data_IF_858863072334
#
_entry.id   IF_858863072334
#
_cell.length_a   1.000
_cell.length_b   1.000
_cell.length_c   1.000
_cell.angle_alpha   90.00
_cell.angle_beta   90.00
_cell.angle_gamma   90.00
#
_symmetry.space_group_name_H-M   'P 1'
#
loop_
_entity.id
_entity.type
_entity.pdbx_description
1 polymer ?
#
# COMPACT_ATOMS: atom_id res chain seq x y z
N UNK A 1 -19.59 7.27 -0.41
CA UNK A 1 -19.11 6.80 -1.21
C UNK A 1 -17.58 6.66 -1.43
N UNK A 2 -17.10 6.13 -2.03
CA UNK A 2 -15.62 6.00 -1.53
C UNK A 2 -15.63 5.95 -3.25
N UNK A 3 -15.77 7.03 -3.78
CA UNK A 3 -15.23 7.77 -4.81
C UNK A 3 -13.82 7.79 -4.71
N UNK A 4 -13.63 8.27 -3.27
CA UNK A 4 -12.49 9.20 -3.45
C UNK A 4 -11.23 7.96 -3.74
N UNK A 5 -11.45 7.03 -3.60
CA UNK A 5 -10.05 5.87 -4.09
C UNK A 5 -10.12 5.89 -5.46
N UNK A 6 -11.04 6.21 -6.31
CA UNK A 6 -11.21 5.72 -7.56
C UNK A 6 -10.32 7.00 -8.30
N UNK A 7 -10.39 8.45 -7.77
CA UNK A 7 -10.10 9.66 -8.18
C UNK A 7 -8.28 9.37 -7.65
N UNK A 8 -8.25 8.40 -6.58
CA UNK A 8 -6.25 8.32 -6.43
C UNK A 8 -5.20 8.11 -7.69
N UNK A 9 -4.29 8.50 -7.94
CA UNK A 9 -3.35 8.26 -8.86
C UNK A 9 -3.17 6.94 -8.73
N UNK A 10 -2.94 6.21 -9.52
CA UNK A 10 -2.82 4.43 -9.36
C UNK A 10 -1.15 3.92 -10.57
N UNK A 11 -0.76 3.19 -10.37
CA UNK A 11 0.06 2.57 -11.20
C UNK A 11 -0.81 0.67 -11.30
N UNK A 12 -0.73 0.35 -12.41
CA UNK A 12 -1.09 -1.02 -12.69
C UNK A 12 0.12 -2.03 -13.18
N UNK A 13 0.20 -2.83 -12.79
CA UNK A 13 1.43 -3.82 -12.90
C UNK A 13 0.86 -4.95 -14.36
N UNK A 14 1.47 -4.99 -15.06
CA UNK A 14 0.89 -5.68 -16.24
C UNK A 14 1.70 -7.19 -16.71
N UNK A 15 1.18 -8.49 -16.63
CA UNK A 15 1.75 -9.75 -17.09
C UNK A 15 1.13 -9.46 -18.49
N UNK A 16 1.99 -9.48 -19.90
CA UNK A 16 1.53 -9.68 -21.06
C UNK A 16 0.14 -9.40 -21.42
N UNK A 17 -0.02 -8.24 -21.05
CA UNK A 17 -1.55 -7.12 -21.33
C UNK A 17 -2.51 -7.61 -20.26
N UNK A 18 -2.32 -8.81 -19.16
CA UNK A 18 -2.96 -8.98 -18.36
C UNK A 18 -2.52 -8.01 -16.69
N UNK A 19 -3.40 -7.36 -16.24
CA UNK A 19 -3.38 -6.90 -15.19
C UNK A 19 -2.84 -7.28 -13.95
N UNK A 20 -2.05 -7.30 -13.26
CA UNK A 20 -1.98 -8.55 -12.50
C UNK A 20 -1.30 -7.83 -10.91
N UNK A 21 -1.59 -6.39 -10.69
CA UNK A 21 -1.87 -5.84 -9.68
C UNK A 21 -1.63 -4.21 -9.85
N UNK A 22 -2.12 -3.95 -8.61
CA UNK A 22 -2.22 -2.05 -8.85
C UNK A 22 -1.36 -1.83 -7.32
N UNK A 23 -1.05 -0.06 -7.05
CA UNK A 23 -1.13 0.31 -6.11
C UNK A 23 -1.51 1.97 -7.10
N UNK A 24 -2.54 2.25 -5.46
CA UNK A 24 -2.92 3.57 -5.82
C UNK A 24 -2.18 4.28 -4.38
N UNK A 25 -2.20 5.74 -4.57
CA UNK A 25 -1.80 6.44 -3.25
C UNK A 25 -2.35 8.27 -3.15
N UNK A 26 -1.99 8.74 -2.72
CA UNK A 26 -2.34 10.35 -2.27
C UNK A 26 -0.88 11.18 -1.51
N UNK A 27 -0.91 11.89 -2.21
CA UNK A 27 0.11 13.12 -1.69
C UNK A 27 -0.55 13.51 -0.60
N UNK A 28 -0.47 13.61 0.69
CA UNK A 28 -1.13 14.79 1.81
C UNK A 28 -0.78 15.86 1.97
N UNK A 29 0.52 16.21 1.70
CA UNK A 29 1.90 16.83 2.29
C UNK A 29 2.68 16.81 1.40
N UNK A 30 3.84 17.84 1.19
CA UNK A 30 5.21 17.73 0.15
C UNK A 30 5.58 16.31 1.05
N UNK A 31 6.28 16.07 0.15
CA UNK A 31 6.70 14.06 0.85
C UNK A 31 6.08 13.43 1.35
N UNK A 32 4.54 13.15 1.91
CA UNK A 32 3.61 12.71 2.91
C UNK A 32 2.83 11.52 1.85
N UNK A 33 3.07 11.02 1.81
CA UNK A 33 1.99 10.40 1.03
C UNK A 33 1.21 8.43 1.76
N UNK A 34 -0.18 8.50 1.51
CA UNK A 34 -0.87 7.74 1.54
C UNK A 34 -1.19 6.57 0.66
N UNK A 35 -0.57 5.49 1.14
CA UNK A 35 -0.79 4.66 0.24
C UNK A 35 -2.67 3.98 0.63
N UNK A 36 -3.27 4.56 -0.58
CA UNK A 36 -4.60 3.77 -0.74
C UNK A 36 -5.10 2.52 -0.58
N UNK A 37 -4.12 1.64 -1.97
CA UNK A 37 -4.35 0.19 -2.14
C UNK A 37 -2.99 -0.40 -2.87
N UNK A 38 -2.93 -1.42 -2.55
CA UNK A 38 -2.16 -1.80 -2.83
C UNK A 38 -2.00 -3.63 -2.88
N UNK A 39 -2.64 -4.01 -4.39
CA UNK A 39 -3.41 -5.36 -4.28
C UNK A 39 -2.62 -6.04 -5.23
N UNK A 40 -2.18 -7.57 -5.40
CA UNK A 40 -1.82 -8.84 -6.57
C UNK A 40 -3.39 -9.58 -6.78
N UNK A 41 -3.00 -9.64 -7.71
CA UNK A 41 -4.26 -10.72 -8.06
C UNK A 41 -3.72 -11.85 -7.64
N UNK A 42 -4.81 -12.84 -7.11
CA UNK A 42 -4.57 -13.83 -6.37
C UNK A 42 -3.97 -14.91 -6.80
N UNK A 43 -3.43 -15.36 -8.13
CA UNK A 43 -2.77 -16.17 -9.10
C UNK A 43 -0.96 -15.52 -8.90
N UNK A 44 -1.16 -14.66 -9.00
CA UNK A 44 0.14 -14.29 -8.89
C UNK A 44 0.95 -13.51 -7.71
N UNK A 45 0.28 -13.78 -6.47
CA UNK A 45 0.75 -13.49 -4.71
C UNK A 45 2.06 -14.34 -5.03
N UNK A 46 2.86 -14.17 -4.39
CA UNK A 46 3.91 -14.25 -3.75
C UNK A 46 5.09 -14.23 -5.15
N UNK A 47 5.06 -13.80 -6.11
CA UNK A 47 5.78 -13.59 -7.06
C UNK A 47 6.78 -12.27 -6.99
N UNK A 48 6.71 -11.67 -6.22
CA UNK A 48 7.33 -10.35 -5.96
C UNK A 48 6.35 -9.08 -6.82
N UNK A 49 5.55 -9.73 -7.26
CA UNK A 49 4.52 -8.35 -7.81
C UNK A 49 4.19 -7.04 -6.57
N UNK A 50 4.10 -7.16 -6.11
CA UNK A 50 3.51 -6.37 -4.76
C UNK A 50 4.83 -5.36 -4.33
N UNK A 51 6.02 -5.95 -3.94
CA UNK A 51 7.85 -5.20 -3.44
C UNK A 51 7.68 -4.47 -4.71
N UNK A 52 7.75 -5.01 -6.20
CA UNK A 52 7.82 -4.50 -7.49
C UNK A 52 7.15 -3.00 -7.05
N UNK A 53 6.09 -3.03 -7.17
CA UNK A 53 5.07 -2.03 -7.17
C UNK A 53 5.70 -1.12 -5.90
N UNK A 54 5.49 -1.42 -4.79
CA UNK A 54 5.98 -0.09 -4.09
C UNK A 54 7.26 0.34 -4.52
N UNK A 55 8.38 -0.51 -4.73
CA UNK A 55 9.51 -0.11 -5.10
C UNK A 55 9.25 1.10 -6.28
N UNK A 56 9.28 0.56 -7.18
CA UNK A 56 8.10 1.51 -8.46
C UNK A 56 7.80 2.95 -7.51
N UNK A 57 6.82 3.17 -6.79
CA UNK A 57 6.22 4.06 -6.33
C UNK A 57 7.45 4.72 -5.64
N UNK A 58 8.70 3.90 -4.92
CA UNK A 58 9.39 4.81 -4.48
C UNK A 58 10.17 5.36 -5.44
N UNK A 59 10.38 4.67 -6.48
CA UNK A 59 11.41 5.31 -7.61
C UNK A 59 10.90 6.57 -8.08
N UNK A 60 9.70 6.78 -8.36
CA UNK A 60 8.65 7.57 -8.94
C UNK A 60 8.65 9.21 -8.13
N UNK A 61 8.37 8.35 -6.77
CA UNK A 61 8.61 9.84 -5.72
C UNK A 61 9.59 10.10 -5.06
N UNK A 62 10.71 10.20 -5.80
CA UNK A 62 11.87 10.45 -4.76
C UNK A 62 11.70 11.13 -3.69
N UNK A 63 11.08 12.38 -3.87
CA UNK A 63 10.51 12.84 -2.78
C UNK A 63 10.06 12.32 -1.44
N UNK A 64 9.44 11.41 -1.25
CA UNK A 64 9.18 11.00 -0.59
C UNK A 64 9.94 10.60 0.93
N UNK A 65 9.09 11.02 2.09
CA UNK A 65 9.82 10.97 3.29
C UNK A 65 8.93 10.20 4.04
N UNK A 66 7.89 10.40 4.03
CA UNK A 66 6.35 9.33 4.92
C UNK A 66 5.76 8.81 4.27
N UNK A 67 5.25 7.42 4.65
CA UNK A 67 4.55 6.70 3.63
C UNK A 67 3.44 6.16 4.84
N UNK A 68 2.33 6.43 4.78
CA UNK A 68 1.28 5.27 5.98
C UNK A 68 0.06 5.17 5.52
N UNK A 69 -0.40 3.83 5.59
CA UNK A 69 -1.59 3.05 5.40
C UNK A 69 -2.34 2.31 6.46
N UNK A 70 -3.78 1.52 5.74
CA UNK A 70 -4.31 1.16 7.00
C UNK A 70 -4.28 -0.26 6.50
N UNK A 71 -4.22 -1.39 7.73
CA UNK A 71 -4.52 -2.90 7.11
C UNK A 71 -5.69 -3.37 8.08
N UNK A 72 -6.06 -4.15 7.64
CA UNK A 72 -6.96 -5.16 8.84
C UNK A 72 -6.01 -5.78 10.09
N UNK A 73 -6.63 -5.52 10.97
CA UNK A 73 -5.15 -6.67 12.11
C UNK A 73 -5.50 -7.62 12.57
N UNK A 74 -6.25 -8.42 11.09
CA UNK A 74 -6.35 -10.14 10.80
C UNK A 74 -5.69 -10.78 9.83
N UNK A 75 -5.47 -9.51 9.37
CA UNK A 75 -4.62 -9.31 7.74
C UNK A 75 -3.43 -9.95 7.67
N UNK A 76 -2.55 -11.23 8.44
CA UNK A 76 -1.28 -11.15 9.07
C UNK A 76 -0.08 -11.04 7.98
N UNK A 77 -0.64 -11.60 6.50
CA UNK A 77 0.37 -11.36 5.39
C UNK A 77 0.61 -10.02 4.88
N UNK A 78 -0.81 -9.34 5.10
CA UNK A 78 -0.47 -8.09 4.96
C UNK A 78 0.60 -7.33 5.95
N UNK A 79 0.70 -7.80 7.14
CA UNK A 79 1.03 -7.04 8.32
C UNK A 79 2.70 -7.26 8.11
N UNK A 80 2.80 -8.96 8.03
CA UNK A 80 4.15 -9.38 7.53
C UNK A 80 5.33 -8.92 6.27
N UNK A 81 3.99 -8.70 5.23
CA UNK A 81 4.39 -7.80 4.21
C UNK A 81 5.34 -6.64 4.42
N UNK A 82 4.22 -5.83 4.82
CA UNK A 82 4.84 -4.11 5.32
C UNK A 82 5.91 -4.20 6.63
N UNK A 83 5.95 -4.73 7.36
CA UNK A 83 6.73 -4.70 8.55
C UNK A 83 8.12 -5.53 8.33
N UNK A 84 8.01 -6.48 7.74
CA UNK A 84 8.84 -7.32 7.56
C UNK A 84 10.07 -7.19 6.40
N UNK A 85 9.17 -6.81 5.30
CA UNK A 85 10.00 -6.62 3.88
C UNK A 85 10.51 -5.13 3.57
N UNK A 86 9.15 -3.80 4.58
CA UNK A 86 9.62 -2.56 3.61
C UNK A 86 9.88 -2.22 5.52
N UNK A 87 9.79 -2.58 6.68
CA UNK A 87 10.36 -1.81 8.20
C UNK A 87 9.14 -1.00 8.72
N UNK A 88 8.11 -1.03 8.20
CA UNK A 88 6.90 -0.28 8.33
C UNK A 88 6.68 -0.01 9.77
N UNK A 89 6.64 0.71 10.49
CA UNK A 89 6.10 0.56 12.06
C UNK A 89 4.30 0.91 11.82
N UNK A 90 3.88 0.25 13.14
CA UNK A 90 2.31 0.03 13.62
C UNK A 90 2.57 0.83 14.21
N UNK A 91 1.87 2.14 14.21
CA UNK A 91 1.77 3.41 14.85
C UNK A 91 0.35 3.78 15.57
N UNK A 92 -0.52 2.54 14.90
CA UNK A 92 -2.06 2.90 15.88
C UNK A 92 -2.83 1.82 15.78
N UNK A 93 -4.02 2.03 16.27
CA UNK A 93 -5.20 1.05 15.67
C UNK A 93 -6.46 1.31 16.13
N UNK A 94 -7.27 1.34 15.40
CA UNK A 94 -9.01 1.98 15.11
C UNK A 94 -9.55 1.11 15.05
N UNK A 95 -10.93 0.81 15.34
CA UNK A 95 -12.10 0.59 15.36
C UNK A 95 -12.88 0.78 14.32
N UNK A 96 -13.23 0.24 13.40
CA UNK A 96 -13.92 0.50 12.23
C UNK A 96 -15.26 -0.20 12.01
N UNK A 97 -16.13 0.36 12.89
CA UNK A 97 -17.43 -0.89 12.58
C UNK A 97 -17.22 -2.28 13.18
N UNK A 98 -17.24 -3.09 12.47
CA UNK A 98 -16.86 -4.33 12.68
C UNK A 98 -15.90 -4.87 13.14
N UNK A 99 -14.76 -3.91 12.25
CA UNK A 99 -13.52 -4.20 11.77
C UNK A 99 -12.36 -3.53 12.62
N UNK A 100 -11.24 -4.21 13.13
CA UNK A 100 -9.91 -3.41 13.71
C UNK A 100 -9.08 -3.10 12.50
N UNK A 101 -8.64 -1.66 12.45
CA UNK A 101 -7.45 -1.84 10.93
C UNK A 101 -6.46 -1.49 12.00
N UNK A 102 -5.33 -1.62 11.64
CA UNK A 102 -3.91 -1.04 12.03
C UNK A 102 -3.37 -0.15 11.23
N UNK A 103 -2.78 1.04 11.99
CA UNK A 103 -2.44 2.11 10.97
C UNK A 103 -0.30 2.18 11.07
N UNK A 104 -0.02 2.52 9.70
CA UNK A 104 1.37 1.92 9.14
C UNK A 104 1.92 2.57 9.18
N UNK A 105 3.21 3.09 9.08
CA UNK A 105 4.01 4.33 8.70
C UNK A 105 5.78 4.19 8.83
N UNK A 106 6.18 4.59 7.63
CA UNK A 106 7.45 4.21 7.49
C UNK A 106 8.10 5.75 7.17
N UNK A 107 8.85 6.39 7.80
CA UNK A 107 9.81 7.20 7.49
C UNK A 107 11.27 7.21 7.25
N UNK A 108 11.56 8.04 6.05
CA UNK A 108 13.37 8.12 5.21
C UNK A 108 14.02 8.60 6.77
#
# INVERSE_FOLDING_TARGET
MEQSILDYPKTIAYDQDKPVGVISYKEEAPGKYYIGCLAVVKEEQGRGIGTSLMKHFMDEHPDWNELTLVTPKDNERNIKFYTKRFGFDIVGEEIDGAVTVLHFKLSR
#
